data_IF_928582802323
#
_entry.id   IF_928582802323
#
_cell.length_a   1.000
_cell.length_b   1.000
_cell.length_c   1.000
_cell.angle_alpha   90.00
_cell.angle_beta   90.00
_cell.angle_gamma   90.00
#
_symmetry.space_group_name_H-M   'P 1'
#
loop_
_entity.id
_entity.type
_entity.pdbx_description
1 polymer ?
#
# COMPACT_ATOMS: atom_id res chain seq x y z
N UNK A 1 27.70 2.65 -1.55
CA UNK A 1 27.18 1.81 -0.31
C UNK A 1 26.01 1.70 -0.20
N UNK A 2 25.04 2.56 -0.92
CA UNK A 2 22.98 2.47 -0.83
C UNK A 2 23.04 1.14 -1.11
N UNK A 3 23.47 0.75 -2.77
CA UNK A 3 23.22 -0.47 -3.19
C UNK A 3 23.28 -1.60 -2.86
N UNK A 4 24.49 -1.82 -1.80
CA UNK A 4 25.01 -3.17 -1.26
C UNK A 4 23.92 -3.25 0.07
N UNK A 5 23.97 -2.17 0.91
CA UNK A 5 22.88 -2.14 1.89
C UNK A 5 21.24 -2.68 1.12
N UNK A 6 21.23 -1.80 0.28
CA UNK A 6 19.32 -2.20 -0.41
C UNK A 6 19.15 -3.27 -0.76
N UNK A 7 20.44 -4.00 -1.36
CA UNK A 7 20.22 -5.65 -2.11
C UNK A 7 20.00 -6.63 -0.54
N UNK A 8 21.52 -6.54 0.15
CA UNK A 8 21.15 -6.63 1.45
C UNK A 8 19.72 -7.12 2.70
N UNK A 9 19.09 -5.57 2.43
CA UNK A 9 17.68 -6.08 3.05
C UNK A 9 16.60 -6.66 2.50
N UNK A 10 17.14 -6.47 1.37
CA UNK A 10 15.99 -7.24 0.12
C UNK A 10 15.81 -8.84 0.00
N UNK A 11 17.16 -8.98 0.64
CA UNK A 11 17.09 -10.92 0.30
C UNK A 11 17.59 -11.47 1.71
N UNK A 12 17.54 -10.26 3.11
CA UNK A 12 18.10 -11.16 4.05
C UNK A 12 17.61 -12.30 4.42
N UNK A 13 15.97 -12.61 4.08
CA UNK A 13 15.56 -13.25 4.46
C UNK A 13 16.24 -14.93 3.92
N UNK A 14 16.43 -14.59 2.32
CA UNK A 14 17.48 -15.68 2.01
C UNK A 14 18.54 -15.92 2.07
N UNK A 15 19.35 -15.20 2.69
CA UNK A 15 20.64 -15.13 3.45
C UNK A 15 20.55 -15.86 4.59
N UNK A 16 19.79 -15.60 5.43
CA UNK A 16 19.89 -16.17 7.01
C UNK A 16 19.50 -17.37 6.34
N UNK A 17 18.68 -18.45 5.46
CA UNK A 17 18.21 -19.74 5.19
C UNK A 17 19.54 -20.25 4.90
N UNK A 18 20.18 -19.55 3.55
CA UNK A 18 21.16 -20.69 3.26
C UNK A 18 22.39 -20.28 4.67
N UNK A 19 22.42 -19.07 5.13
CA UNK A 19 23.67 -19.17 6.54
C UNK A 19 22.84 -20.59 7.51
N UNK A 20 22.15 -20.32 8.30
CA UNK A 20 21.21 -21.57 8.67
C UNK A 20 21.74 -22.75 8.01
N UNK A 21 21.46 -23.15 7.18
CA UNK A 21 21.79 -24.58 6.23
C UNK A 21 23.10 -24.74 6.08
N UNK A 22 24.25 -23.75 6.02
CA UNK A 22 25.48 -23.97 6.30
C UNK A 22 26.64 -24.02 7.47
N UNK A 23 25.64 -23.42 8.17
CA UNK A 23 26.07 -23.49 9.30
C UNK A 23 25.28 -25.31 10.18
N UNK A 24 24.60 -25.90 9.90
CA UNK A 24 23.85 -26.93 9.77
C UNK A 24 24.79 -28.02 9.31
N UNK A 25 25.26 -27.86 8.04
CA UNK A 25 25.97 -28.46 7.51
C UNK A 25 27.75 -28.52 8.14
N UNK A 26 28.22 -27.52 8.10
CA UNK A 26 29.22 -27.26 8.79
C UNK A 26 29.44 -28.49 10.06
N UNK A 27 28.32 -27.87 11.12
CA UNK A 27 27.90 -28.80 12.19
C UNK A 27 28.31 -30.43 12.20
N UNK A 28 27.78 -30.80 11.32
CA UNK A 28 28.10 -32.32 10.84
C UNK A 28 29.74 -32.60 11.18
N UNK A 29 30.40 -31.81 10.42
CA UNK A 29 31.53 -32.11 11.02
C UNK A 29 32.24 -32.52 12.09
N UNK A 30 31.87 -31.52 12.73
CA UNK A 30 32.42 -30.91 14.39
C UNK A 30 31.76 -31.98 14.95
N UNK A 31 30.40 -32.72 14.78
CA UNK A 31 29.72 -32.75 16.02
C UNK A 31 30.22 -34.60 16.22
N UNK A 32 30.67 -34.76 17.24
CA UNK A 32 30.89 -36.41 17.88
C UNK A 32 29.13 -37.27 17.55
N UNK A 33 27.82 -36.75 18.19
CA UNK A 33 27.07 -37.80 17.66
C UNK A 33 26.06 -37.14 16.53
N UNK A 34 26.35 -37.43 15.14
CA UNK A 34 25.71 -37.27 13.96
C UNK A 34 24.59 -37.17 14.03
N UNK A 35 23.84 -38.50 14.59
CA UNK A 35 22.39 -37.95 15.04
C UNK A 35 21.15 -37.26 15.21
N UNK A 36 22.04 -36.81 16.53
CA UNK A 36 21.65 -34.84 16.91
C UNK A 36 21.25 -33.87 16.41
N UNK A 37 22.31 -34.15 15.37
CA UNK A 37 22.36 -33.11 14.58
C UNK A 37 21.45 -32.90 13.47
N UNK A 38 20.65 -33.82 13.04
CA UNK A 38 19.69 -34.29 12.24
C UNK A 38 18.65 -33.13 12.55
N UNK A 39 18.35 -32.75 13.54
CA UNK A 39 17.24 -32.32 14.15
C UNK A 39 17.43 -30.85 14.08
N UNK A 40 18.77 -30.20 13.90
CA UNK A 40 19.08 -28.54 13.46
C UNK A 40 18.87 -28.27 12.19
N UNK A 41 18.57 -29.17 10.64
CA UNK A 41 18.05 -29.09 9.72
C UNK A 41 16.66 -28.80 9.40
N UNK A 42 15.63 -29.00 10.72
CA UNK A 42 14.69 -28.06 10.70
C UNK A 42 14.38 -26.71 10.63
N UNK A 43 15.37 -26.01 11.76
CA UNK A 43 15.61 -24.64 11.51
C UNK A 43 15.58 -23.94 10.10
N UNK A 44 16.73 -24.45 8.83
CA UNK A 44 16.46 -23.35 7.66
C UNK A 44 15.36 -24.02 6.99
N UNK A 45 14.60 -25.28 7.09
CA UNK A 45 13.45 -25.51 6.48
C UNK A 45 12.29 -24.84 6.76
N UNK A 46 12.32 -25.24 8.53
CA UNK A 46 11.14 -24.09 9.12
C UNK A 46 11.05 -22.30 8.66
N UNK A 47 12.37 -21.90 8.49
CA UNK A 47 12.64 -20.50 8.26
C UNK A 47 12.50 -20.25 7.01
N UNK A 48 12.76 -21.07 5.83
CA UNK A 48 12.50 -20.52 4.44
C UNK A 48 11.08 -21.40 3.79
N UNK A 49 10.15 -22.18 5.04
CA UNK A 49 8.63 -22.18 4.41
C UNK A 49 7.83 -21.18 5.66
N UNK A 50 8.29 -20.36 6.33
CA UNK A 50 7.58 -19.50 7.59
C UNK A 50 8.10 -18.19 6.57
N UNK A 51 8.84 -17.75 5.91
CA UNK A 51 8.96 -16.54 6.02
C UNK A 51 9.47 -16.26 3.84
N UNK A 52 9.35 -17.50 3.46
CA UNK A 52 9.94 -17.31 2.08
C UNK A 52 8.41 -18.42 1.14
N UNK A 53 7.69 -19.37 1.99
CA UNK A 53 6.82 -19.69 1.40
C UNK A 53 6.53 -21.22 0.94
N UNK A 54 5.93 -21.60 0.47
CA UNK A 54 6.02 -23.14 0.25
C UNK A 54 6.78 -24.09 -0.22
N UNK A 55 7.33 -23.37 -1.66
CA UNK A 55 8.37 -23.46 -2.76
C UNK A 55 9.61 -23.51 -1.99
N UNK A 56 10.32 -22.46 -1.32
CA UNK A 56 11.56 -22.31 -0.83
C UNK A 56 11.57 -23.27 0.06
N UNK A 57 10.39 -23.49 1.02
CA UNK A 57 10.61 -24.41 2.95
C UNK A 57 10.95 -26.11 1.45
N UNK A 58 9.83 -26.50 0.63
CA UNK A 58 10.26 -27.66 0.19
C UNK A 58 11.88 -27.71 -0.13
N UNK A 59 12.00 -26.82 -1.37
CA UNK A 59 13.63 -26.66 -1.71
C UNK A 59 14.62 -27.07 -0.66
N UNK A 60 14.45 -26.39 0.30
CA UNK A 60 14.93 -26.42 1.76
C UNK A 60 15.51 -27.44 2.33
N UNK A 61 14.37 -28.34 2.43
CA UNK A 61 14.28 -29.27 2.70
C UNK A 61 14.64 -30.58 2.06
N UNK A 62 14.61 -30.65 0.54
CA UNK A 62 15.11 -31.16 -0.85
C UNK A 62 16.90 -30.90 -0.56
N UNK A 63 16.92 -29.56 -0.06
CA UNK A 63 18.50 -29.33 -0.01
C UNK A 63 19.42 -29.62 1.37
N UNK A 64 18.56 -29.81 2.70
CA UNK A 64 18.94 -30.76 3.58
C UNK A 64 19.21 -32.22 3.65
N UNK A 65 17.98 -32.74 2.88
CA UNK A 65 18.36 -34.10 2.94
C UNK A 65 19.29 -34.45 2.40
N UNK A 66 19.47 -34.05 1.26
CA UNK A 66 20.69 -34.18 -0.03
C UNK A 66 22.05 -34.33 0.94
N UNK A 67 22.35 -32.76 1.61
CA UNK A 67 22.98 -32.50 2.24
C UNK A 67 23.77 -34.00 3.74
N UNK A 68 22.17 -34.17 4.34
CA UNK A 68 22.35 -35.38 5.27
C UNK A 68 22.60 -36.77 4.02
N UNK A 69 22.15 -36.97 3.25
CA UNK A 69 22.52 -38.40 1.98
C UNK A 69 24.10 -38.59 2.11
N UNK A 70 24.58 -37.18 1.65
CA UNK A 70 26.39 -36.74 1.21
C UNK A 70 27.10 -37.39 2.81
N UNK A 71 26.55 -36.65 3.87
CA UNK A 71 27.27 -36.85 5.09
C UNK A 71 26.92 -37.93 5.70
N UNK A 72 26.05 -38.88 5.55
CA UNK A 72 25.71 -40.17 5.66
C UNK A 72 26.78 -41.21 4.93
N UNK A 73 26.81 -41.08 3.51
CA UNK A 73 28.22 -41.77 2.66
C UNK A 73 29.74 -41.34 3.07
N UNK A 74 30.07 -40.63 3.36
CA UNK A 74 30.98 -39.86 4.41
C UNK A 74 31.24 -40.68 5.88
N UNK A 75 30.48 -40.86 6.69
CA UNK A 75 30.40 -41.03 8.17
C UNK A 75 29.51 -42.17 7.94
N UNK A 76 29.62 -43.09 6.97
CA UNK A 76 28.82 -44.56 7.11
C UNK A 76 28.31 -45.43 8.59
N UNK A 77 29.59 -45.58 8.79
CA UNK A 77 29.82 -46.67 10.15
C UNK A 77 28.78 -45.28 11.49
N UNK A 78 28.71 -44.13 11.04
CA UNK A 78 27.71 -43.46 12.27
C UNK A 78 26.31 -43.67 12.30
N UNK A 79 26.22 -43.37 10.80
CA UNK A 79 24.48 -43.91 10.56
C UNK A 79 24.03 -45.29 10.34
N UNK A 80 25.00 -46.44 9.57
CA UNK A 80 24.50 -47.43 9.47
C UNK A 80 25.55 -48.25 10.03
N UNK A 81 25.57 -48.84 11.13
CA UNK A 81 26.36 -49.70 11.93
C UNK A 81 25.96 -51.20 11.58
N UNK A 82 27.09 -52.10 11.21
CA UNK A 82 26.91 -53.19 10.69
C UNK A 82 25.98 -54.17 11.18
N UNK A 83 25.47 -54.05 12.29
CA UNK A 83 24.40 -55.08 13.44
C UNK A 83 22.94 -53.98 12.83
N UNK A 84 23.06 -52.75 12.48
CA UNK A 84 21.73 -52.10 12.67
C UNK A 84 21.59 -51.74 11.30
N UNK A 85 21.92 -51.70 10.07
CA UNK A 85 21.59 -51.13 8.98
C UNK A 85 20.10 -50.40 8.72
N UNK A 86 19.70 -51.40 9.07
CA UNK A 86 17.92 -51.68 9.02
C UNK A 86 17.37 -50.07 9.96
N UNK A 87 18.08 -50.21 10.96
CA UNK A 87 17.27 -48.91 11.85
C UNK A 87 17.76 -47.34 11.36
N UNK A 88 18.87 -47.41 11.02
CA UNK A 88 19.90 -46.22 10.22
C UNK A 88 18.68 -46.10 8.93
N UNK A 89 18.68 -46.79 8.02
CA UNK A 89 17.68 -46.70 7.25
C UNK A 89 16.14 -46.12 7.09
N UNK A 90 15.85 -46.48 8.25
CA UNK A 90 14.24 -46.02 9.03
C UNK A 90 14.59 -44.53 9.39
N UNK A 91 15.49 -44.67 10.20
CA UNK A 91 15.99 -43.46 11.04
C UNK A 91 16.09 -42.20 9.83
N UNK A 92 16.96 -42.11 9.34
CA UNK A 92 16.70 -41.54 8.01
C UNK A 92 15.81 -41.51 6.94
N UNK A 93 14.72 -41.74 6.95
CA UNK A 93 13.43 -41.83 5.79
C UNK A 93 12.23 -41.58 6.47
N UNK A 94 12.53 -41.62 7.45
CA UNK A 94 11.49 -41.17 8.67
C UNK A 94 11.66 -39.66 9.09
N UNK A 95 12.76 -39.64 9.36
CA UNK A 95 13.95 -37.51 9.65
C UNK A 95 13.01 -37.20 7.93
N UNK A 96 13.40 -37.69 6.95
CA UNK A 96 13.43 -36.79 5.68
C UNK A 96 11.77 -36.47 5.48
N UNK A 97 11.16 -37.43 5.68
CA UNK A 97 9.67 -37.72 5.43
C UNK A 97 8.72 -36.65 6.24
N UNK A 98 9.41 -36.16 7.40
CA UNK A 98 9.30 -35.05 8.85
C UNK A 98 9.40 -34.40 8.35
N UNK A 99 10.58 -33.96 7.67
CA UNK A 99 11.25 -32.30 7.16
C UNK A 99 10.66 -32.30 6.00
N UNK A 100 10.23 -33.00 5.29
CA UNK A 100 9.17 -32.59 4.08
C UNK A 100 7.81 -32.48 4.58
N UNK A 101 7.39 -32.92 5.61
CA UNK A 101 6.10 -32.44 5.70
C UNK A 101 5.92 -31.21 6.61
N UNK A 102 6.83 -31.03 7.28
CA UNK A 102 7.05 -30.01 8.42
C UNK A 102 6.94 -28.91 7.16
N UNK A 103 7.80 -28.48 5.92
CA UNK A 103 8.28 -28.02 4.91
C UNK A 103 6.48 -27.79 4.14
N UNK A 104 6.22 -28.39 3.90
CA UNK A 104 4.85 -28.44 2.97
C UNK A 104 3.55 -27.54 4.08
N UNK A 105 3.55 -28.48 5.63
CA UNK A 105 2.77 -27.52 6.06
C UNK A 105 2.72 -26.70 6.52
N UNK A 106 4.10 -25.94 6.94
CA UNK A 106 4.21 -24.39 7.54
C UNK A 106 4.25 -23.94 6.74
N UNK A 107 4.54 -24.32 4.97
CA UNK A 107 4.66 -23.38 4.11
C UNK A 107 3.44 -23.37 3.49
N UNK A 108 2.40 -24.17 3.28
CA UNK A 108 0.89 -24.33 3.65
C UNK A 108 -0.19 -23.44 4.36
N UNK A 109 0.53 -22.89 5.52
CA UNK A 109 0.00 -22.19 6.45
C UNK A 109 0.51 -20.81 6.32
N UNK A 110 2.02 -20.51 5.48
CA UNK A 110 2.00 -19.20 5.63
C UNK A 110 0.72 -18.88 4.08
N UNK A 111 1.19 -19.71 3.22
CA UNK A 111 0.80 -19.17 1.90
C UNK A 111 -0.90 -19.10 2.14
N UNK A 112 -1.43 -19.83 3.00
CA UNK A 112 -2.85 -19.49 3.50
C UNK A 112 -3.20 -18.32 4.00
N UNK A 113 -2.33 -18.01 4.94
CA UNK A 113 -2.26 -16.33 5.76
C UNK A 113 -2.20 -15.29 4.56
N UNK A 114 -1.40 -15.54 3.70
CA UNK A 114 -1.43 -14.24 2.71
C UNK A 114 -2.30 -14.09 2.31
N UNK A 115 -3.09 -15.50 1.50
CA UNK A 115 -4.36 -15.31 0.66
C UNK A 115 -5.76 -14.45 1.44
N UNK A 116 -5.33 -14.69 3.04
CA UNK A 116 -6.80 -14.33 4.04
C UNK A 116 -6.23 -13.07 3.75
N UNK A 117 -4.87 -12.51 4.29
CA UNK A 117 -4.58 -10.96 3.85
C UNK A 117 -4.88 -10.55 2.79
N UNK A 118 -4.81 -11.13 1.98
CA UNK A 118 -5.45 -10.10 0.49
C UNK A 118 -6.69 -9.86 0.20
N UNK A 119 -7.64 -11.50 0.50
CA UNK A 119 -8.95 -11.38 0.77
C UNK A 119 -9.58 -10.09 2.15
N UNK A 120 -9.23 -9.98 2.87
CA UNK A 120 -9.48 -9.38 3.85
C UNK A 120 -9.27 -7.53 3.25
N UNK A 121 -7.92 -7.33 3.01
CA UNK A 121 -7.83 -6.00 2.33
C UNK A 121 -8.74 -5.71 1.08
N UNK A 122 -9.10 -6.72 0.09
CA UNK A 122 -10.20 -6.39 -1.16
C UNK A 122 -11.37 -6.30 -0.39
N UNK A 123 -11.65 -6.72 0.45
CA UNK A 123 -13.18 -6.61 1.26
C UNK A 123 -13.25 -5.38 1.67
N UNK A 124 -11.92 -5.22 2.77
CA UNK A 124 -12.14 -4.23 3.31
C UNK A 124 -12.77 -2.79 1.92
N UNK A 125 -11.60 -2.86 1.35
CA UNK A 125 -11.80 -1.32 -0.07
C UNK A 125 -12.93 -1.80 -0.70
N UNK A 126 -13.40 -2.73 -1.17
CA UNK A 126 -14.72 -3.08 -1.30
C UNK A 126 -16.38 -2.15 -0.49
N UNK A 127 -15.79 -2.44 1.27
CA UNK A 127 -16.71 -2.15 1.76
C UNK A 127 -16.78 -0.19 2.00
N UNK A 128 -15.56 0.57 1.56
CA UNK A 128 -15.55 1.32 1.63
C UNK A 128 -15.86 1.84 0.28
N UNK A 129 -16.10 1.70 -0.31
CA UNK A 129 -15.92 1.53 -2.15
C UNK A 129 -17.84 1.91 -1.83
N UNK A 130 -18.28 0.48 -1.38
CA UNK A 130 -19.76 0.81 -1.00
C UNK A 130 -20.51 1.98 -0.13
N UNK A 131 -19.63 1.90 0.52
CA UNK A 131 -20.03 3.42 1.51
C UNK A 131 -19.92 4.76 1.02
N UNK A 132 -18.72 5.16 0.40
CA UNK A 132 -18.96 6.15 -0.60
C UNK A 132 -19.97 6.37 -1.20
N UNK A 133 -19.95 5.16 -1.69
CA UNK A 133 -21.28 5.46 -3.26
C UNK A 133 -22.91 5.50 -2.65
N UNK A 134 -22.90 5.14 -1.21
CA UNK A 134 -24.35 5.15 -0.44
C UNK A 134 -24.35 6.59 0.00
N UNK A 135 -23.40 7.35 0.01
CA UNK A 135 -23.06 8.59 0.72
C UNK A 135 -23.47 9.55 -0.12
N UNK A 136 -22.81 9.14 -1.98
CA UNK A 136 -23.14 9.72 -2.75
C UNK A 136 -24.69 9.31 -3.53
N UNK A 137 -25.44 8.61 -2.99
CA UNK A 137 -26.90 8.62 -3.46
C UNK A 137 -27.67 9.82 -2.52
N UNK A 138 -27.20 10.15 -1.31
CA UNK A 138 -27.62 11.56 -0.90
C UNK A 138 -27.54 12.58 -1.68
N UNK A 139 -26.05 13.05 -2.41
CA UNK A 139 -25.79 14.08 -2.79
C UNK A 139 -25.99 13.72 -4.39
N UNK A 140 -27.19 14.14 -4.69
CA UNK A 140 -28.01 13.91 -6.53
C UNK A 140 -27.23 14.00 -7.21
N UNK A 141 -25.82 14.59 -7.46
CA UNK A 141 -24.81 15.28 -8.66
C UNK A 141 -23.61 14.62 -8.25
N UNK A 142 -22.75 13.76 -7.50
CA UNK A 142 -21.84 13.54 -7.11
C UNK A 142 -21.60 11.72 -7.67
N UNK A 143 -22.13 11.44 -8.43
CA UNK A 143 -22.26 9.79 -9.01
C UNK A 143 -20.93 9.55 -9.27
N UNK A 144 -20.08 8.77 -8.45
CA UNK A 144 -18.34 8.12 -8.68
C UNK A 144 -17.62 9.45 -8.44
N UNK A 145 -18.00 10.36 -7.80
CA UNK A 145 -17.17 11.35 -7.18
C UNK A 145 -15.93 10.69 -6.21
N UNK A 146 -16.15 10.57 -5.00
CA UNK A 146 -15.29 10.39 -4.11
C UNK A 146 -14.61 9.04 -5.01
N UNK A 147 -14.77 8.36 -5.35
CA UNK A 147 -13.96 6.84 -6.42
C UNK A 147 -12.81 8.06 -7.19
N UNK A 148 -12.85 9.08 -7.88
CA UNK A 148 -12.55 9.75 -8.98
C UNK A 148 -11.34 10.54 -8.04
N UNK A 149 -11.96 11.55 -6.96
CA UNK A 149 -11.26 11.69 -5.96
C UNK A 149 -10.09 11.20 -5.39
N UNK A 150 -10.62 9.71 -5.23
CA UNK A 150 -9.63 9.43 -4.73
C UNK A 150 -8.94 8.49 -5.19
N UNK A 151 -9.03 8.10 -6.83
CA UNK A 151 -7.61 7.95 -7.76
C UNK A 151 -6.19 9.08 -7.82
N UNK A 152 -7.44 10.31 -8.02
CA UNK A 152 -6.38 11.56 -8.35
C UNK A 152 -5.31 11.75 -7.15
N UNK A 153 -6.00 12.01 -6.10
CA UNK A 153 -5.28 12.31 -4.48
C UNK A 153 -3.95 10.89 -4.88
N UNK A 154 -4.51 9.40 -4.89
CA UNK A 154 -3.58 8.77 -5.11
C UNK A 154 -2.47 8.85 -6.12
N UNK A 155 -2.96 9.00 -7.32
CA UNK A 155 -2.31 9.91 -8.32
C UNK A 155 -1.21 10.70 -8.54
N UNK A 156 -1.36 11.79 -7.75
CA UNK A 156 -0.55 13.08 -6.56
C UNK A 156 0.11 12.45 -5.65
N UNK A 157 -0.54 11.25 -4.62
CA UNK A 157 1.02 10.78 -3.98
C UNK A 157 2.25 10.09 -4.39
N UNK A 158 1.24 9.31 -5.33
CA UNK A 158 2.58 8.47 -6.30
C UNK A 158 3.88 9.44 -6.93
N UNK A 159 2.92 10.21 -7.56
CA UNK A 159 3.87 11.67 -8.36
C UNK A 159 4.94 11.64 -7.23
N UNK A 160 4.40 12.13 -5.86
CA UNK A 160 5.32 12.59 -5.06
C UNK A 160 6.25 11.80 -4.47
N UNK A 161 6.30 10.30 -4.82
CA UNK A 161 7.28 9.45 -4.26
C UNK A 161 7.07 9.04 -2.51
N UNK A 162 5.86 9.45 -2.53
CA UNK A 162 5.41 9.34 -0.72
C UNK A 162 5.42 7.45 -0.59
N UNK A 163 5.59 7.28 0.63
CA UNK A 163 5.92 6.43 0.89
C UNK A 163 4.46 5.23 0.86
N UNK A 164 4.24 3.95 0.27
CA UNK A 164 3.13 2.98 0.40
C UNK A 164 2.11 3.42 1.21
N UNK A 165 2.48 3.47 2.70
CA UNK A 165 1.30 3.50 3.72
C UNK A 165 0.37 4.85 3.51
N UNK A 166 1.44 6.10 3.23
CA UNK A 166 0.87 7.04 3.10
C UNK A 166 0.06 7.39 1.56
N UNK A 167 0.00 6.66 0.57
CA UNK A 167 -0.56 6.73 -0.60
C UNK A 167 -1.50 6.16 -0.47
N UNK A 168 -1.49 4.79 0.50
CA UNK A 168 -2.84 4.32 0.89
C UNK A 168 -3.77 5.14 1.26
N UNK A 169 -3.35 5.70 2.41
CA UNK A 169 -4.21 6.86 3.48
C UNK A 169 -4.58 7.46 2.77
N UNK A 170 -4.03 8.29 2.18
CA UNK A 170 -4.54 9.47 1.20
C UNK A 170 -5.66 8.94 0.14
N UNK A 171 -5.61 7.88 -0.72
CA UNK A 171 -6.37 7.18 -1.31
C UNK A 171 -8.06 7.21 -0.11
N UNK A 172 -7.48 6.60 0.79
CA UNK A 172 -8.82 5.87 1.56
C UNK A 172 -8.96 7.25 2.16
N UNK A 173 -8.61 8.41 2.68
CA UNK A 173 -9.35 9.53 2.69
C UNK A 173 -10.57 10.22 1.58
N UNK A 174 -9.17 10.31 0.15
CA UNK A 174 -9.95 11.01 -0.37
C UNK A 174 -11.72 9.90 -1.22
N UNK A 175 -11.94 8.43 -0.63
CA UNK A 175 -13.01 7.91 -0.89
C UNK A 175 -14.28 7.98 0.20
N UNK A 176 -13.93 8.52 1.30
CA UNK A 176 -14.01 8.95 2.97
C UNK A 176 -14.25 10.68 2.84
N UNK A 177 -13.66 11.40 1.99
CA UNK A 177 -13.79 12.77 2.79
C UNK A 177 -14.82 13.28 3.10
N UNK A 178 -16.09 12.89 2.32
CA UNK A 178 -17.25 13.42 2.50
C UNK A 178 -18.20 12.29 3.36
N UNK A 179 -17.38 11.35 4.50
CA UNK A 179 -18.51 10.64 4.71
C UNK A 179 -19.49 10.95 6.33
N UNK A 180 -19.18 12.53 6.15
CA UNK A 180 -19.65 13.21 7.88
C UNK A 180 -21.05 13.54 6.97
N UNK A 181 -21.36 13.31 5.66
CA UNK A 181 -23.06 13.87 5.29
C UNK A 181 -23.60 12.59 5.45
N UNK A 182 -23.60 11.92 6.08
CA UNK A 182 -24.56 10.55 6.58
C UNK A 182 -25.07 11.35 7.64
N UNK A 183 -24.65 12.20 8.66
CA UNK A 183 -25.46 12.79 9.25
C UNK A 183 -25.80 14.02 8.96
N UNK A 184 -25.93 14.74 8.01
CA UNK A 184 -26.74 15.79 7.37
C UNK A 184 -28.09 15.20 6.96
N UNK A 185 -29.08 16.07 6.69
CA UNK A 185 -30.16 15.77 6.21
C UNK A 185 -30.16 16.01 4.48
N UNK A 186 -31.10 14.94 3.84
CA UNK A 186 -30.88 14.44 2.21
C UNK A 186 -31.33 16.42 1.82
N UNK A 187 -32.46 16.30 2.75
CA UNK A 187 -33.06 17.82 1.87
C UNK A 187 -32.29 19.23 2.31
N UNK A 188 -31.48 19.16 3.16
CA UNK A 188 -29.83 20.19 3.32
C UNK A 188 -29.42 20.32 2.41
N UNK A 189 -28.66 18.61 1.72
CA UNK A 189 -28.01 18.42 0.80
C UNK A 189 -27.82 18.39 -0.47
N UNK A 190 -29.56 18.71 -1.03
CA UNK A 190 -29.88 18.53 -2.29
C UNK A 190 -30.86 19.89 -2.86
N UNK A 191 -30.61 20.62 -1.81
CA UNK A 191 -31.03 21.93 -1.98
C UNK A 191 -29.83 23.17 -2.36
N UNK A 192 -28.70 22.35 -3.06
CA UNK A 192 -27.25 22.89 -3.82
C UNK A 192 -27.12 24.06 -4.20
N UNK A 193 -27.93 24.81 -4.86
CA UNK A 193 -27.75 26.15 -4.87
C UNK A 193 -28.60 27.34 -4.11
N UNK A 194 -29.39 26.90 -3.09
CA UNK A 194 -30.54 28.02 -2.66
C UNK A 194 -30.21 27.51 -1.02
N UNK A 195 -28.87 27.40 -0.64
CA UNK A 195 -28.79 27.57 0.69
C UNK A 195 -28.52 28.66 2.01
N UNK A 196 -28.99 28.94 2.79
CA UNK A 196 -29.08 29.52 4.04
C UNK A 196 -27.77 29.63 4.35
N UNK A 197 -27.33 30.80 5.01
CA UNK A 197 -25.93 30.72 5.72
C UNK A 197 -25.71 29.58 6.79
N UNK A 198 -26.66 29.25 7.87
CA UNK A 198 -27.13 28.28 8.57
C UNK A 198 -26.85 26.95 8.08
N UNK A 199 -27.76 26.81 6.94
CA UNK A 199 -27.32 25.41 6.07
C UNK A 199 -25.96 25.23 5.54
N UNK A 200 -25.10 26.07 4.73
CA UNK A 200 -23.75 25.92 4.33
C UNK A 200 -22.71 25.77 5.64
N UNK A 201 -23.13 26.52 6.92
CA UNK A 201 -22.36 26.05 7.89
C UNK A 201 -22.40 24.38 8.33
N UNK A 202 -23.93 24.36 8.57
CA UNK A 202 -24.41 22.69 9.02
C UNK A 202 -23.42 21.98 7.57
N UNK A 203 -23.61 22.11 6.69
CA UNK A 203 -22.36 21.34 5.54
C UNK A 203 -21.17 21.56 5.98
N UNK A 204 -20.44 22.42 6.16
CA UNK A 204 -19.61 22.53 6.18
C UNK A 204 -18.89 21.86 7.54
N UNK A 205 -19.59 21.76 8.69
CA UNK A 205 -19.19 20.35 9.80
C UNK A 205 -18.92 18.74 9.34
N UNK A 206 -19.35 18.54 7.89
CA UNK A 206 -19.02 17.20 7.71
C UNK A 206 -17.45 16.60 7.98
N UNK A 207 -16.72 17.73 7.42
CA UNK A 207 -15.46 17.01 7.59
C UNK A 207 -14.92 16.43 9.24
N UNK A 208 -15.70 17.18 10.02
CA UNK A 208 -15.38 17.23 11.27
C UNK A 208 -16.17 15.65 12.12
N UNK A 209 -17.72 15.74 11.28
CA UNK A 209 -18.43 14.84 11.73
C UNK A 209 -17.73 13.07 10.78
N UNK A 210 -17.30 14.06 9.59
CA UNK A 210 -16.46 12.83 9.21
C UNK A 210 -15.34 12.00 9.69
N UNK A 211 -14.41 13.21 10.92
CA UNK A 211 -13.61 12.81 11.72
C UNK A 211 -14.14 11.66 13.04
N UNK A 212 -15.18 12.08 13.51
CA UNK A 212 -15.91 11.78 14.32
C UNK A 212 -16.19 10.18 14.20
N UNK A 213 -17.17 9.70 12.88
CA UNK A 213 -17.39 8.37 12.27
C UNK A 213 -16.20 7.33 12.55
N UNK A 214 -15.34 8.39 11.32
CA UNK A 214 -14.01 7.25 10.95
C UNK A 214 -13.03 6.81 12.64
N UNK A 215 -12.99 7.63 13.33
CA UNK A 215 -12.37 7.55 14.87
C UNK A 215 -12.89 6.24 15.28
N UNK A 216 -14.22 5.74 14.88
CA UNK A 216 -14.54 4.83 15.32
C UNK A 216 -14.50 3.61 15.24
N UNK A 217 -13.72 3.19 13.94
CA UNK A 217 -13.10 2.33 13.38
C UNK A 217 -11.78 1.52 13.98
N UNK A 218 -11.46 3.22 14.97
CA UNK A 218 -10.22 2.23 15.28
C UNK A 218 -8.60 2.79 14.93
N UNK A 219 -7.74 1.91 15.04
CA UNK A 219 -6.17 1.83 14.60
C UNK A 219 -6.34 1.88 12.92
N UNK A 220 -6.72 1.14 12.44
CA UNK A 220 -6.88 1.28 10.96
C UNK A 220 -6.91 2.59 10.43
N UNK A 221 -7.74 3.48 10.93
CA UNK A 221 -7.86 4.85 10.01
C UNK A 221 -8.10 5.90 10.91
N UNK A 222 -6.96 5.46 11.75
CA UNK A 222 -5.95 6.63 12.63
C UNK A 222 -5.48 7.92 12.08
N UNK A 223 -4.95 7.67 11.08
CA UNK A 223 -4.13 8.23 10.30
C UNK A 223 -4.85 8.79 9.10
N UNK A 224 -5.86 8.35 8.70
CA UNK A 224 -6.62 8.95 7.66
C UNK A 224 -7.56 9.88 8.21
N UNK A 225 -8.14 9.71 9.40
CA UNK A 225 -8.82 11.09 10.40
C UNK A 225 -8.31 12.71 9.92
N UNK A 226 -7.14 12.79 10.42
CA UNK A 226 -7.10 13.84 10.53
C UNK A 226 -6.80 14.45 8.83
N UNK A 227 -6.41 13.60 7.49
CA UNK A 227 -6.56 14.36 6.30
C UNK A 227 -8.12 14.53 6.18
N UNK A 228 -9.21 13.72 6.27
CA UNK A 228 -10.64 14.02 6.12
C UNK A 228 -11.04 15.23 7.10
N UNK A 229 -10.66 15.68 8.39
CA UNK A 229 -11.06 16.61 8.86
C UNK A 229 -10.32 17.87 8.87
N UNK A 230 -8.99 17.97 8.09
CA UNK A 230 -8.48 19.38 7.41
C UNK A 230 -8.85 19.11 5.94
N UNK A 231 -9.42 18.48 5.07
CA UNK A 231 -9.49 18.56 3.66
C UNK A 231 -9.64 19.59 2.94
N UNK A 232 -10.78 20.29 3.85
CA UNK A 232 -11.38 21.96 3.35
C UNK A 232 -10.34 22.90 3.97
N UNK A 233 -9.76 22.60 4.89
CA UNK A 233 -8.94 23.94 5.84
C UNK A 233 -7.88 24.40 4.55
N UNK A 234 -7.50 23.80 3.74
CA UNK A 234 -6.39 24.21 2.84
C UNK A 234 -6.38 25.36 1.26
N UNK A 235 -8.16 25.15 1.31
CA UNK A 235 -8.41 26.37 0.49
C UNK A 235 -8.55 27.49 1.31
N UNK A 236 -9.16 27.69 3.09
CA UNK A 236 -9.07 28.60 3.33
C UNK A 236 -8.12 29.28 3.91
N UNK A 237 -6.97 28.50 4.14
CA UNK A 237 -5.57 28.75 4.47
C UNK A 237 -4.46 29.37 3.25
N UNK A 238 -4.90 29.03 2.22
CA UNK A 238 -4.51 29.56 1.07
C UNK A 238 -4.90 31.27 0.48
N UNK A 239 -5.79 31.50 1.04
CA UNK A 239 -6.35 32.89 0.92
C UNK A 239 -5.41 33.81 1.94
N UNK A 240 -4.86 33.18 3.21
CA UNK A 240 -4.01 33.75 4.60
C UNK A 240 -2.19 34.09 4.12
N UNK A 241 -1.58 33.53 2.68
CA UNK A 241 -0.80 33.88 1.79
C UNK A 241 0.64 33.58 2.69
N UNK A 242 0.64 33.00 4.13
CA UNK A 242 1.23 32.53 4.96
C UNK A 242 1.98 30.84 5.06
N UNK A 243 2.94 31.05 4.23
CA UNK A 243 3.61 29.74 3.91
C UNK A 243 3.58 29.02 5.28
N UNK A 244 3.60 29.06 6.39
CA UNK A 244 3.43 28.99 7.99
C UNK A 244 1.98 28.41 8.26
N UNK A 245 1.12 29.01 7.38
CA UNK A 245 -0.02 28.74 7.46
C UNK A 245 -0.36 27.50 6.88
N UNK A 246 -0.11 27.34 5.56
CA UNK A 246 0.07 25.80 4.73
C UNK A 246 0.59 25.35 5.52
N UNK A 247 1.46 24.92 5.76
CA UNK A 247 2.65 23.72 6.49
C UNK A 247 1.78 22.72 7.83
N UNK A 248 0.74 23.94 8.61
CA UNK A 248 0.17 22.98 9.43
C UNK A 248 -1.31 22.54 8.91
N UNK A 249 -1.73 22.60 7.87
CA UNK A 249 -2.18 21.39 7.11
C UNK A 249 -1.88 20.70 6.66
N UNK A 250 -2.53 19.28 7.19
CA UNK A 250 -1.35 17.86 6.79
C UNK A 250 -1.63 17.89 5.11
N UNK A 251 -0.35 16.81 5.23
CA UNK A 251 0.22 16.83 3.06
C UNK A 251 -1.19 15.66 2.69
N UNK A 252 -1.59 15.04 3.57
CA UNK A 252 -2.64 14.38 2.78
C UNK A 252 -3.91 14.90 2.24
N UNK A 253 -4.27 15.44 3.65
CA UNK A 253 -5.50 16.29 3.20
C UNK A 253 -5.29 17.52 2.21
N UNK A 254 -4.32 18.25 2.27
CA UNK A 254 -3.72 19.48 0.73
C UNK A 254 -4.01 18.43 -0.31
N UNK A 255 -3.57 16.92 0.07
CA UNK A 255 -4.01 16.29 -1.53
C UNK A 255 -4.86 16.24 -1.79
N UNK A 256 -6.11 15.48 -1.52
CA UNK A 256 -7.43 15.72 -1.26
C UNK A 256 -8.16 16.47 -1.54
N UNK A 257 -7.81 17.84 -0.79
CA UNK A 257 -8.41 19.25 -1.24
C UNK A 257 -8.08 19.44 -2.88
N UNK A 258 -6.93 19.17 -3.22
CA UNK A 258 -6.54 19.39 -5.01
C UNK A 258 -7.07 18.79 -5.64
N UNK A 259 -7.38 17.29 -5.34
CA UNK A 259 -8.18 16.13 -6.38
C UNK A 259 -9.67 16.05 -6.41
N UNK A 260 -10.26 16.60 -4.71
CA UNK A 260 -11.64 17.46 -4.76
C UNK A 260 -12.18 18.40 -5.42
N UNK A 261 -11.16 19.51 -5.65
CA UNK A 261 -11.42 20.43 -6.08
C UNK A 261 -11.12 20.47 -8.04
N UNK A 262 -10.21 19.49 -8.28
CA UNK A 262 -9.90 19.29 -9.64
C UNK A 262 -11.52 18.40 -10.46
N UNK A 263 -11.72 17.48 -9.51
CA UNK A 263 -13.20 16.21 -10.10
C UNK A 263 -14.06 17.99 -10.12
N UNK A 264 -14.54 18.36 -8.99
CA UNK A 264 -15.66 19.71 -9.12
C UNK A 264 -15.57 20.41 -10.14
N UNK A 265 -14.25 20.42 -10.88
CA UNK A 265 -13.67 21.77 -11.70
C UNK A 265 -14.26 20.61 -13.15
N UNK A 266 -13.97 19.56 -13.30
CA UNK A 266 -13.56 19.02 -14.88
C UNK A 266 -14.89 18.03 -14.92
N UNK A 267 -15.60 17.87 -13.57
CA UNK A 267 -16.87 16.65 -13.75
C UNK A 267 -18.12 17.81 -14.53
N UNK A 268 -18.92 17.25 -15.37
CA UNK A 268 -20.29 18.14 -15.80
C UNK A 268 -20.92 18.01 -14.42
N UNK A 269 -21.70 19.25 -14.06
CA UNK A 269 -23.05 19.50 -12.81
C UNK A 269 -23.68 20.02 -13.85
N UNK A 270 -25.29 19.75 -13.28
CA UNK A 270 -26.37 20.34 -13.76
C UNK A 270 -26.76 21.60 -14.19
N UNK A 271 -25.57 22.18 -13.49
CA UNK A 271 -26.04 23.88 -13.63
C UNK A 271 -24.98 24.54 -14.50
N UNK A 272 -23.70 23.52 -14.91
CA UNK A 272 -22.06 23.75 -15.78
C UNK A 272 -21.58 22.54 -16.17
N UNK A 273 -21.21 22.46 -17.19
CA UNK A 273 -20.50 21.57 -18.06
C UNK A 273 -19.09 21.44 -17.60
N UNK A 274 -18.48 20.35 -17.13
CA UNK A 274 -16.87 20.55 -17.05
C UNK A 274 -15.95 20.84 -17.49
N UNK A 275 -15.04 21.90 -16.95
CA UNK A 275 -13.69 22.55 -17.89
C UNK A 275 -13.02 21.49 -18.27
N UNK A 276 -12.10 21.70 -19.45
CA UNK A 276 -11.14 20.77 -20.02
C UNK A 276 -10.21 20.99 -18.38
N UNK A 277 -9.30 19.82 -18.51
CA UNK A 277 -8.55 19.36 -17.45
C UNK A 277 -6.95 20.68 -17.21
N UNK A 278 -6.73 21.24 -18.07
CA UNK A 278 -5.74 22.04 -18.04
C UNK A 278 -6.23 23.32 -17.93
N UNK A 279 -7.55 23.34 -17.79
CA UNK A 279 -8.53 25.02 -17.46
C UNK A 279 -8.27 24.88 -16.25
N UNK A 280 -8.95 23.42 -15.39
CA UNK A 280 -8.66 22.95 -14.08
C UNK A 280 -7.55 23.51 -13.38
N UNK A 281 -6.49 23.01 -13.56
CA UNK A 281 -5.42 22.83 -13.24
C UNK A 281 -5.05 24.75 -12.90
N UNK A 282 -4.93 25.29 -14.38
CA UNK A 282 -4.51 26.77 -14.24
C UNK A 282 -5.69 27.48 -13.16
N UNK A 283 -7.07 27.01 -12.72
CA UNK A 283 -7.58 28.21 -11.82
C UNK A 283 -7.44 27.41 -10.31
N UNK A 284 -7.05 26.36 -9.92
CA UNK A 284 -6.56 25.47 -8.70
C UNK A 284 -5.24 26.03 -8.65
N UNK A 285 -4.27 26.59 -9.36
CA UNK A 285 -2.89 27.11 -9.41
C UNK A 285 -2.93 28.47 -8.91
N UNK A 286 -3.44 29.26 -9.52
CA UNK A 286 -4.47 31.18 -9.77
C UNK A 286 -4.99 31.22 -8.20
N UNK A 287 -5.99 29.89 -7.86
CA UNK A 287 -6.81 30.25 -6.04
C UNK A 287 -5.18 30.08 -5.62
N UNK A 288 -4.97 29.11 -5.41
CA UNK A 288 -3.41 28.53 -4.15
C UNK A 288 -2.17 28.90 -4.39
N UNK A 289 -1.49 29.46 -5.31
CA UNK A 289 -0.37 30.10 -5.65
C UNK A 289 0.67 29.15 -5.89
N UNK A 290 0.33 27.98 -6.42
CA UNK A 290 1.01 26.40 -5.98
C UNK A 290 1.86 26.00 -7.53
N UNK A 291 2.54 26.72 -8.34
CA UNK A 291 2.93 26.59 -9.25
C UNK A 291 3.85 24.90 -9.29
N UNK A 292 4.82 24.34 -8.58
CA UNK A 292 5.33 23.45 -8.73
C UNK A 292 4.81 21.56 -8.40
N UNK A 293 3.50 22.35 -7.55
CA UNK A 293 2.92 21.00 -7.16
C UNK A 293 1.77 20.46 -7.91
N UNK A 294 1.49 21.38 -8.47
CA UNK A 294 0.25 21.02 -9.48
C UNK A 294 0.16 20.70 -10.60
N UNK A 295 1.63 21.15 -11.08
CA UNK A 295 2.42 21.10 -12.49
C UNK A 295 2.65 19.36 -12.59
N UNK A 296 2.92 18.87 -11.53
CA UNK A 296 3.27 17.06 -11.16
C UNK A 296 2.14 16.31 -11.55
N UNK A 297 0.90 17.00 -10.48
CA UNK A 297 -0.32 16.43 -11.20
C UNK A 297 -1.02 16.30 -12.51
N UNK A 298 -0.90 17.67 -13.03
CA UNK A 298 -1.51 17.99 -14.50
C UNK A 298 -0.68 17.12 -15.12
N UNK A 299 0.86 16.99 -14.92
CA UNK A 299 1.50 15.86 -16.34
C UNK A 299 1.11 14.36 -16.01
N UNK A 300 0.69 14.07 -14.34
CA UNK A 300 0.46 12.53 -14.56
C UNK A 300 -1.18 12.23 -14.93
N UNK A 301 -1.58 13.32 -14.44
CA UNK A 301 -3.15 13.44 -14.93
C UNK A 301 -3.53 13.22 -16.61
N UNK A 302 -2.51 13.85 -17.32
CA UNK A 302 -2.61 14.27 -18.73
C UNK A 302 -1.68 12.66 -19.43
N UNK A 303 -0.76 12.15 -18.65
CA UNK A 303 -0.29 10.81 -19.52
C UNK A 303 -1.15 9.85 -19.00
N UNK A 304 -1.97 9.95 -18.23
CA UNK A 304 -2.95 8.83 -17.69
C UNK A 304 -4.64 8.64 -18.73
N UNK A 305 -4.59 9.89 -19.14
CA UNK A 305 -5.45 9.92 -19.33
C UNK A 305 -5.44 10.49 -21.66
N UNK A 306 -4.53 9.98 -21.83
CA UNK A 306 -3.98 10.41 -23.03
C UNK A 306 -4.15 12.01 -23.85
N UNK A 307 -4.06 12.80 -22.53
CA UNK A 307 -4.44 14.65 -23.31
C UNK A 307 -2.97 14.68 -23.63
N UNK A 308 -2.14 14.81 -24.89
CA UNK A 308 -1.03 15.37 -25.33
C UNK A 308 -1.30 16.75 -25.03
N UNK A 309 -0.16 17.84 -24.72
CA UNK A 309 0.41 18.49 -24.64
C UNK A 309 0.41 19.39 -25.92
N UNK A 310 -0.23 19.69 -26.35
CA UNK A 310 0.16 20.60 -28.33
C UNK A 310 -0.04 22.09 -27.24
N UNK A 311 -0.27 22.58 -26.33
CA UNK A 311 -0.57 23.95 -26.20
C UNK A 311 0.55 24.83 -25.45
N UNK A 312 1.05 24.29 -24.35
CA UNK A 312 1.57 24.87 -23.42
C UNK A 312 2.67 25.39 -23.95
N UNK A 313 3.24 25.38 -25.27
CA UNK A 313 4.41 25.75 -25.95
C UNK A 313 5.00 27.58 -25.98
N UNK A 314 3.82 28.29 -25.76
CA UNK A 314 3.39 29.93 -25.73
C UNK A 314 3.49 30.52 -24.88
N UNK A 315 3.26 30.49 -23.36
CA UNK A 315 3.42 31.22 -22.30
C UNK A 315 4.23 31.14 -21.03
N UNK A 316 4.84 30.21 -20.98
CA UNK A 316 6.24 29.94 -19.93
C UNK A 316 7.38 29.44 -20.44
N UNK A 317 8.36 30.57 -20.62
CA UNK A 317 9.72 30.35 -21.36
C UNK A 317 10.02 29.50 -19.52
N UNK A 318 10.45 27.91 -19.64
CA UNK A 318 10.97 26.92 -18.94
C UNK A 318 12.42 27.11 -19.54
N UNK A 319 13.77 28.05 -18.75
CA UNK A 319 14.83 27.67 -18.49
C UNK A 319 14.81 26.41 -17.69
N UNK A 320 15.01 25.05 -18.37
CA UNK A 320 15.51 24.19 -17.71
C UNK A 320 15.30 22.55 -18.75
N UNK A 321 16.78 22.60 -19.23
CA UNK A 321 16.89 21.31 -20.10
C UNK A 321 16.62 20.16 -19.48
N UNK A 322 15.34 18.86 -19.72
CA UNK A 322 14.91 18.08 -19.66
C UNK A 322 14.07 17.09 -20.57
N UNK A 323 14.56 16.64 -21.77
CA UNK A 323 13.67 15.86 -22.35
C UNK A 323 13.17 14.33 -21.48
N UNK A 324 12.15 14.42 -20.73
CA UNK A 324 11.48 13.30 -19.91
C UNK A 324 10.67 12.35 -20.96
N UNK A 325 11.04 11.56 -21.69
CA UNK A 325 9.82 10.33 -22.26
C UNK A 325 8.64 9.98 -21.13
N UNK A 326 7.53 9.80 -21.21
CA UNK A 326 7.09 9.16 -20.27
C UNK A 326 7.75 7.71 -20.34
N UNK A 327 7.69 6.79 -19.56
CA UNK A 327 7.97 5.30 -19.41
C UNK A 327 6.97 4.67 -18.65
#
# INVERSE_FOLDING_TARGET
MDRIKLFLVKHFEKMLVFVILAAAVLGTFFMKDKTLLLNFYFLPVVFASYYLGKRLGVLSAFLSILAVIVCAIIFRDHFFPAEQEFRGIFLLSSWGGFLLLTAYAVGGLYEQKERRMEELQKAYVGILEILSKYIETKDGYTKGHSIRVSEYAKGIAIAMELPRHLVENVRVAGLLHDIGKIEISSEVIQKAAALTPQEKDLIDTHSERGGVILAKVGEVLQEVVPIVVAHHRYFERALDSSEESLKSVPLGARIVAVADAFDAITTDRPYRKGKPPWEAVQEIVDQTGLSNYLFRLYMQLCCRYGVFIQHFTTGIAIQGQGRHRCR
#
